data_IF_255401405862
#
_entry.id   IF_255401405862
#
_cell.length_a   1.000
_cell.length_b   1.000
_cell.length_c   1.000
_cell.angle_alpha   90.00
_cell.angle_beta   90.00
_cell.angle_gamma   90.00
#
_symmetry.space_group_name_H-M   'P 1'
#
loop_
_entity.id
_entity.type
_entity.pdbx_description
1 polymer ?
#
# COMPACT_ATOMS: atom_id res chain seq x y z
N UNK A 1 22.44 -6.04 -4.41
CA UNK A 1 21.87 -5.84 -5.47
C UNK A 1 21.00 -4.52 -5.80
N UNK A 2 21.41 -3.04 -6.69
CA UNK A 2 20.64 -1.98 -6.82
C UNK A 2 19.70 -2.17 -7.61
N UNK A 3 18.11 -2.02 -7.67
CA UNK A 3 17.21 -2.15 -8.42
C UNK A 3 16.65 -0.74 -9.00
N UNK A 4 17.22 0.00 -10.08
CA UNK A 4 16.64 0.94 -10.37
C UNK A 4 15.51 1.11 -11.32
N UNK A 5 14.41 0.62 -10.89
CA UNK A 5 13.12 0.53 -11.54
C UNK A 5 12.07 0.89 -10.82
N UNK A 6 11.67 1.83 -11.57
CA UNK A 6 10.24 2.63 -11.41
C UNK A 6 9.14 2.29 -10.83
N UNK A 7 8.44 2.02 -9.46
CA UNK A 7 7.71 1.66 -9.11
C UNK A 7 6.72 2.34 -8.02
N UNK A 8 5.31 2.03 -7.84
CA UNK A 8 4.28 2.41 -6.99
C UNK A 8 3.93 1.80 -5.77
N UNK A 9 3.52 2.26 -4.76
CA UNK A 9 3.20 1.15 -3.40
C UNK A 9 2.48 0.16 -3.81
N UNK A 10 1.99 0.15 -5.05
CA UNK A 10 1.18 -1.02 -5.38
C UNK A 10 1.83 -2.30 -5.92
N UNK A 11 2.96 -2.09 -6.20
CA UNK A 11 3.87 -2.99 -6.66
C UNK A 11 4.45 -3.96 -5.60
N UNK A 12 4.57 -3.28 -4.17
CA UNK A 12 4.98 -3.72 -3.34
C UNK A 12 5.01 -5.06 -2.90
N UNK A 13 3.58 -5.56 -2.99
CA UNK A 13 3.00 -6.99 -2.46
C UNK A 13 3.59 -8.04 -3.61
N UNK A 14 3.28 -7.61 -4.95
CA UNK A 14 3.31 -8.44 -5.69
C UNK A 14 4.88 -8.93 -5.94
N UNK A 15 5.99 -8.03 -5.61
CA UNK A 15 7.34 -7.79 -5.49
C UNK A 15 7.51 -8.90 -4.23
N UNK A 16 6.90 -9.06 -2.94
CA UNK A 16 7.39 -9.40 -1.43
C UNK A 16 7.23 -11.09 -2.24
N UNK A 17 5.85 -11.12 -2.73
CA UNK A 17 5.29 -12.12 -2.44
C UNK A 17 6.05 -12.79 -4.09
N UNK A 18 6.75 -12.82 -4.77
CA UNK A 18 7.69 -13.17 -5.48
C UNK A 18 8.87 -14.04 -5.04
N UNK A 19 9.17 -12.57 -3.94
CA UNK A 19 10.53 -13.13 -3.35
C UNK A 19 11.04 -14.08 -1.91
N UNK A 20 8.96 -14.12 -1.30
CA UNK A 20 8.64 -15.06 -0.76
C UNK A 20 8.90 -16.61 -1.32
N UNK A 21 8.61 -16.61 -2.84
CA UNK A 21 7.88 -17.84 -3.42
C UNK A 21 5.90 -17.71 -3.38
N UNK A 22 5.50 -17.30 -3.01
CA UNK A 22 4.25 -16.97 -2.70
C UNK A 22 3.35 -16.98 -3.94
N UNK A 23 2.79 -17.99 -4.79
CA UNK A 23 1.75 -17.68 -5.39
C UNK A 23 0.40 -17.00 -5.67
N UNK A 24 0.47 -16.53 -6.25
CA UNK A 24 -0.37 -14.51 -6.12
C UNK A 24 -1.43 -15.07 -6.77
N UNK A 25 -1.55 -16.21 -7.80
CA UNK A 25 -2.87 -16.16 -7.94
C UNK A 25 -4.89 -16.26 -7.70
N UNK A 26 -3.87 -16.72 -6.58
CA UNK A 26 -5.13 -16.63 -5.66
C UNK A 26 -6.02 -15.36 -5.12
N UNK A 27 -5.28 -14.65 -5.59
CA UNK A 27 -5.53 -12.83 -4.78
C UNK A 27 -6.08 -11.80 -5.59
N UNK A 28 -6.72 -11.01 -5.67
CA UNK A 28 -6.88 -9.75 -6.31
C UNK A 28 -6.24 -8.72 -5.77
N UNK A 29 -5.48 -8.17 -6.84
CA UNK A 29 -4.06 -7.46 -6.63
C UNK A 29 -3.80 -6.31 -7.53
N UNK A 30 -3.58 -5.22 -7.51
CA UNK A 30 -3.59 -4.34 -8.27
C UNK A 30 -1.60 -4.31 -8.48
N UNK A 31 -1.08 -3.96 -9.22
CA UNK A 31 0.66 -3.77 -9.21
C UNK A 31 1.45 -4.97 -9.93
N UNK A 32 2.31 -4.81 -9.87
CA UNK A 32 3.30 -5.35 -10.63
C UNK A 32 4.71 -5.90 -10.05
N UNK A 33 5.16 -7.00 -10.19
CA UNK A 33 6.58 -7.07 -9.54
C UNK A 33 7.57 -6.61 -10.16
N UNK A 34 8.52 -6.00 -9.45
CA UNK A 34 9.69 -4.92 -9.61
C UNK A 34 10.54 -5.81 -10.27
N UNK A 35 10.64 -6.89 -10.05
CA UNK A 35 11.89 -7.85 -10.61
C UNK A 35 11.36 -8.72 -11.75
N UNK A 36 10.19 -8.60 -12.60
CA UNK A 36 9.59 -8.85 -13.33
C UNK A 36 10.25 -8.40 -14.66
N UNK A 37 10.90 -8.70 -15.77
CA UNK A 37 11.07 -8.09 -16.92
C UNK A 37 9.78 -7.33 -18.12
N UNK A 38 8.60 -7.98 -17.59
CA UNK A 38 7.42 -7.21 -18.21
C UNK A 38 7.03 -5.80 -17.37
N UNK A 39 7.33 -5.90 -16.30
CA UNK A 39 7.08 -4.38 -15.69
C UNK A 39 6.78 -3.24 -16.28
N UNK A 40 6.10 -2.41 -16.27
CA UNK A 40 5.59 -1.41 -16.46
C UNK A 40 6.09 -0.11 -15.47
N UNK A 41 6.74 0.48 -16.26
CA UNK A 41 7.25 1.46 -14.67
C UNK A 41 7.11 3.00 -15.13
N UNK A 42 5.44 2.14 -14.39
CA UNK A 42 4.33 3.56 -14.51
C UNK A 42 3.79 3.63 -13.58
N UNK A 43 4.03 4.80 -12.62
CA UNK A 43 3.67 5.49 -11.49
C UNK A 43 2.66 6.13 -11.43
N UNK A 44 1.60 5.95 -11.18
CA UNK A 44 0.53 6.73 -11.01
C UNK A 44 -0.06 7.37 -9.86
N UNK A 45 -0.66 8.78 -9.64
CA UNK A 45 -0.60 9.58 -8.49
C UNK A 45 -2.04 9.68 -9.12
N UNK A 46 -2.74 9.83 -7.68
CA UNK A 46 -4.28 10.36 -7.53
C UNK A 46 -4.82 11.96 -7.60
N UNK A 47 -3.63 12.64 -8.01
CA UNK A 47 -3.53 14.15 -7.88
C UNK A 47 -3.41 14.42 -9.80
N UNK A 48 -4.83 14.94 -10.21
CA UNK A 48 -4.89 15.34 -11.21
C UNK A 48 -3.85 15.08 -12.76
N UNK A 49 -4.41 13.35 -13.02
CA UNK A 49 -3.88 12.81 -14.07
C UNK A 49 -2.13 12.98 -13.80
N UNK A 50 -1.16 12.86 -12.78
CA UNK A 50 0.11 13.01 -12.30
C UNK A 50 0.16 11.68 -11.89
N UNK A 51 1.74 11.13 -13.11
CA UNK A 51 2.37 10.24 -13.45
C UNK A 51 4.03 10.19 -13.14
N UNK A 52 4.71 8.96 -12.81
CA UNK A 52 6.01 9.17 -13.32
C UNK A 52 5.95 8.30 -14.15
N UNK A 53 7.50 8.03 -15.05
CA UNK A 53 7.86 7.50 -15.73
C UNK A 53 9.65 7.15 -15.35
N UNK A 54 9.94 6.37 -16.54
CA UNK A 54 11.74 6.95 -16.99
C UNK A 54 12.37 8.37 -17.38
N UNK A 55 11.40 8.16 -18.47
CA UNK A 55 11.41 9.59 -19.36
C UNK A 55 10.76 10.74 -19.19
N UNK A 56 9.84 10.49 -18.34
CA UNK A 56 8.27 11.33 -18.48
C UNK A 56 7.70 11.55 -16.94
N UNK A 57 7.81 12.90 -16.46
CA UNK A 57 6.79 13.40 -15.11
C UNK A 57 5.81 13.95 -15.59
N UNK A 58 4.24 13.95 -15.55
CA UNK A 58 3.03 14.45 -15.48
C UNK A 58 2.83 14.82 -13.75
N UNK A 59 2.58 16.08 -13.77
CA UNK A 59 2.25 16.87 -12.18
C UNK A 59 1.70 18.23 -12.55
N UNK A 60 0.80 18.44 -12.06
CA UNK A 60 -0.11 19.64 -12.19
C UNK A 60 -0.13 20.36 -13.56
N UNK A 61 -0.52 19.58 -14.78
CA UNK A 61 -0.76 19.86 -15.85
C UNK A 61 0.11 19.86 -16.85
N UNK A 62 1.60 20.09 -16.48
CA UNK A 62 2.33 20.24 -17.07
C UNK A 62 3.25 19.05 -16.66
N UNK A 63 4.30 18.57 -18.17
CA UNK A 63 5.30 17.63 -18.35
C UNK A 63 6.34 18.03 -18.68
N UNK A 64 7.74 17.22 -17.71
CA UNK A 64 8.87 17.38 -17.22
C UNK A 64 9.45 16.34 -17.85
N UNK A 65 10.90 16.18 -18.67
CA UNK A 65 11.93 14.90 -18.77
C UNK A 65 12.23 14.66 -17.11
N UNK A 66 11.82 13.52 -16.93
CA UNK A 66 12.04 12.78 -15.58
C UNK A 66 13.54 12.63 -14.93
N UNK A 67 14.85 12.62 -15.77
CA UNK A 67 15.80 12.92 -15.30
C UNK A 67 16.51 14.01 -14.99
N UNK A 68 16.04 15.17 -16.34
CA UNK A 68 16.57 16.33 -15.67
C UNK A 68 15.81 17.58 -14.84
N UNK A 69 14.56 16.88 -15.04
CA UNK A 69 13.61 18.29 -14.51
C UNK A 69 13.05 18.83 -15.19
N UNK A 70 13.84 19.04 -16.62
CA UNK A 70 13.41 20.44 -17.28
C UNK A 70 11.89 20.03 -17.59
N UNK A 71 10.94 21.25 -17.45
CA UNK A 71 9.60 21.19 -18.44
C UNK A 71 9.75 21.25 -19.93
N UNK A 72 9.08 20.19 -20.67
CA UNK A 72 8.49 20.13 -21.96
C UNK A 72 7.75 21.27 -22.52
N UNK A 73 7.87 22.13 -22.95
CA UNK A 73 7.42 23.13 -23.53
C UNK A 73 6.59 22.73 -24.99
N UNK A 74 7.68 22.06 -25.90
CA UNK A 74 6.78 21.85 -27.32
C UNK A 74 7.60 20.18 -27.64
N UNK A 75 6.56 19.56 -27.52
CA UNK A 75 6.34 17.98 -28.25
C UNK A 75 6.20 17.87 -29.58
N UNK A 76 7.20 16.55 -29.70
CA UNK A 76 6.87 16.37 -31.62
C UNK A 76 5.42 15.62 -31.09
N UNK A 77 5.20 15.36 -32.77
CA UNK A 77 4.06 14.43 -32.29
C UNK A 77 4.17 12.61 -32.16
N UNK A 78 4.90 12.61 -32.05
CA UNK A 78 5.57 10.83 -31.65
C UNK A 78 5.43 10.82 -30.03
N UNK A 79 6.65 12.26 -29.28
CA UNK A 79 6.65 12.00 -28.07
C UNK A 79 5.13 11.85 -27.50
N UNK A 80 4.20 13.03 -28.28
CA UNK A 80 3.18 13.23 -27.96
C UNK A 80 1.98 12.28 -27.90
N UNK A 81 1.86 10.98 -28.94
CA UNK A 81 1.49 9.65 -28.78
C UNK A 81 1.96 9.18 -27.87
N UNK A 82 3.40 8.73 -27.53
CA UNK A 82 4.10 8.16 -26.54
C UNK A 82 3.65 8.46 -25.03
N UNK A 83 2.98 10.13 -24.83
CA UNK A 83 2.75 10.56 -23.37
C UNK A 83 0.83 10.48 -23.12
N UNK A 84 0.65 10.43 -24.52
CA UNK A 84 -1.08 10.33 -24.50
C UNK A 84 -1.43 8.64 -23.82
N UNK A 85 -0.41 7.51 -24.33
CA UNK A 85 -0.17 6.16 -24.12
C UNK A 85 0.14 6.13 -22.63
N UNK A 86 1.16 6.55 -22.33
CA UNK A 86 1.06 6.87 -20.87
C UNK A 86 -0.15 7.21 -19.86
N UNK A 87 -0.40 8.09 -19.97
CA UNK A 87 -1.42 9.18 -19.48
C UNK A 87 -2.29 8.09 -19.70
N UNK A 88 -3.38 7.45 -20.77
CA UNK A 88 -4.16 6.66 -20.53
C UNK A 88 -3.75 4.92 -19.62
N UNK A 89 -2.91 4.48 -20.10
CA UNK A 89 -2.39 3.16 -18.83
C UNK A 89 -2.56 3.71 -17.35
N UNK A 90 -1.93 4.59 -16.78
CA UNK A 90 -1.65 5.74 -15.45
C UNK A 90 -3.33 5.83 -15.18
N UNK A 91 -4.19 6.59 -16.18
CA UNK A 91 -5.49 6.77 -15.62
C UNK A 91 -6.30 5.33 -15.48
N UNK A 92 -5.74 4.19 -15.91
CA UNK A 92 -6.77 3.37 -16.15
C UNK A 92 -6.40 2.18 -14.97
N UNK A 93 -5.05 2.43 -14.13
CA UNK A 93 -4.58 1.60 -13.16
C UNK A 93 -5.30 2.09 -12.25
N UNK A 94 -5.71 3.53 -11.79
CA UNK A 94 -6.27 4.54 -10.89
C UNK A 94 -7.93 4.02 -10.95
N UNK A 95 -8.50 3.72 -12.00
CA UNK A 95 -9.64 3.25 -12.53
C UNK A 95 -10.00 1.92 -11.83
N UNK A 96 -9.20 0.99 -12.20
CA UNK A 96 -9.20 0.03 -12.24
C UNK A 96 -9.17 0.04 -10.53
N UNK A 97 -8.59 0.29 -9.33
CA UNK A 97 -7.99 0.57 -8.00
C UNK A 97 -9.12 1.05 -7.65
N UNK A 98 -9.89 2.16 -8.34
CA UNK A 98 -11.29 2.70 -7.90
C UNK A 98 -12.36 1.21 -7.65
N UNK A 99 -12.36 0.90 -8.70
CA UNK A 99 -13.69 -0.15 -8.73
C UNK A 99 -13.01 -1.00 -8.36
N UNK A 100 -12.06 -1.50 -7.64
CA UNK A 100 -11.79 -2.82 -6.74
C UNK A 100 -12.10 -1.96 -5.17
N UNK A 101 -11.65 -0.96 -4.61
CA UNK A 101 -12.24 -0.45 -3.75
C UNK A 101 -13.92 0.01 -3.53
N UNK A 102 -14.84 0.55 -4.58
CA UNK A 102 -15.85 0.81 -4.23
C UNK A 102 -16.86 -0.15 -4.87
N UNK A 103 -16.26 -1.29 -5.32
CA UNK A 103 -17.54 -2.34 -5.45
C UNK A 103 -17.09 -3.43 -4.22
N UNK A 104 -16.30 -3.21 -3.32
CA UNK A 104 -15.70 -4.51 -2.51
C UNK A 104 -15.37 -5.53 -3.00
N UNK A 105 -14.73 -5.78 -4.36
CA UNK A 105 -14.57 -6.46 -5.18
C UNK A 105 -13.55 -8.05 -4.31
N UNK A 106 -12.47 -7.40 -3.50
CA UNK A 106 -12.02 -8.31 -2.74
C UNK A 106 -12.22 -9.02 -1.77
N UNK A 107 -13.52 -8.87 -0.83
CA UNK A 107 -14.39 -9.37 -0.48
C UNK A 107 -15.03 -10.44 -0.93
N UNK A 108 -15.65 -10.30 -2.51
CA UNK A 108 -16.35 -11.00 -2.65
C UNK A 108 -15.42 -12.09 -3.78
N UNK A 109 -14.02 -11.56 -4.31
CA UNK A 109 -13.00 -12.32 -4.65
C UNK A 109 -12.45 -13.59 -4.23
N UNK A 110 -12.35 -13.27 -2.59
CA UNK A 110 -11.84 -13.85 -1.24
C UNK A 110 -12.72 -14.90 -1.31
N UNK A 111 -14.14 -14.59 -1.11
CA UNK A 111 -15.16 -15.75 -0.67
C UNK A 111 -15.03 -16.76 -1.37
N UNK A 112 -14.84 -16.22 -2.67
CA UNK A 112 -15.65 -17.36 -3.62
C UNK A 112 -13.75 -18.37 -3.87
N UNK A 113 -12.64 -18.33 -3.75
CA UNK A 113 -11.36 -18.20 -4.12
C UNK A 113 -10.85 -18.81 -2.67
N UNK A 114 -10.65 -18.20 -1.40
CA UNK A 114 -9.76 -18.80 -0.57
C UNK A 114 -10.69 -19.71 0.43
N UNK A 115 -12.04 -19.52 0.35
CA UNK A 115 -12.84 -19.82 1.59
C UNK A 115 -13.29 -19.25 2.89
N UNK A 116 -13.53 -19.58 3.68
CA UNK A 116 -13.72 -19.43 5.10
C UNK A 116 -12.45 -18.89 5.54
N UNK A 117 -12.04 -17.96 5.86
CA UNK A 117 -11.02 -17.15 6.51
C UNK A 117 -11.30 -17.05 8.09
N UNK A 118 -10.39 -18.31 8.34
CA UNK A 118 -10.85 -18.32 10.41
C UNK A 118 -10.27 -16.68 10.24
N UNK A 119 -10.80 -15.80 10.80
CA UNK A 119 -10.74 -14.56 11.59
C UNK A 119 -10.25 -14.37 12.78
N UNK A 120 -10.89 -15.65 13.66
CA UNK A 120 -10.21 -15.85 15.27
C UNK A 120 -9.08 -16.26 15.35
N UNK A 121 -8.50 -17.02 14.23
CA UNK A 121 -7.11 -17.65 14.49
C UNK A 121 -5.64 -16.54 13.80
N UNK A 122 -6.46 -15.19 13.49
CA UNK A 122 -6.30 -14.09 12.90
C UNK A 122 -6.10 -13.04 13.63
N UNK A 123 -6.71 -12.92 14.57
CA UNK A 123 -7.55 -11.82 15.86
C UNK A 123 -5.89 -11.39 16.50
N UNK A 124 -6.10 -9.67 16.08
CA UNK A 124 -5.11 -8.90 16.82
C UNK A 124 -4.86 -9.61 18.74
N UNK A 125 -5.75 -9.76 19.38
CA UNK A 125 -5.50 -10.68 20.50
C UNK A 125 -5.09 -11.65 21.05
N UNK A 126 -4.45 -12.58 19.56
CA UNK A 126 -4.12 -14.08 19.39
C UNK A 126 -2.67 -13.62 19.04
N UNK A 127 -2.10 -12.70 18.75
CA UNK A 127 -0.80 -12.30 18.37
C UNK A 127 -0.56 -11.47 19.60
N UNK A 128 -0.85 -11.02 20.40
CA UNK A 128 -0.42 -10.22 21.77
C UNK A 128 0.61 -10.97 22.54
N UNK A 129 0.01 -12.34 22.57
CA UNK A 129 1.08 -13.31 23.13
C UNK A 129 2.43 -13.34 22.57
N UNK A 130 2.35 -13.41 21.12
CA UNK A 130 3.29 -14.33 20.19
C UNK A 130 4.20 -12.58 20.38
N UNK A 131 4.10 -11.31 20.38
CA UNK A 131 4.40 -10.07 20.27
C UNK A 131 5.23 -9.95 21.25
N UNK A 132 4.46 -9.95 22.40
CA UNK A 132 5.10 -10.00 24.08
C UNK A 132 6.97 -11.18 23.95
N UNK A 133 6.39 -12.19 23.98
CA UNK A 133 7.25 -13.34 23.99
C UNK A 133 8.65 -12.64 22.54
N UNK A 134 8.85 -12.64 21.33
CA UNK A 134 9.56 -11.97 20.40
C UNK A 134 10.06 -10.73 21.42
N UNK A 135 9.22 -9.87 22.10
CA UNK A 135 10.03 -8.68 22.57
C UNK A 135 10.78 -8.98 24.00
N UNK A 136 9.95 -10.00 24.98
CA UNK A 136 10.90 -10.07 25.68
C UNK A 136 12.31 -10.95 25.10
N UNK A 137 12.43 -11.80 24.02
CA UNK A 137 13.60 -12.81 23.70
C UNK A 137 14.23 -12.04 22.88
N UNK A 138 14.20 -10.35 22.10
CA UNK A 138 15.04 -9.59 21.47
C UNK A 138 15.37 -8.56 22.31
N UNK A 139 14.81 -7.93 23.66
CA UNK A 139 15.08 -7.25 24.56
C UNK A 139 14.89 -5.63 23.85
N UNK A 140 15.74 -4.70 24.08
CA UNK A 140 15.77 -3.45 23.60
C UNK A 140 15.84 -3.10 22.24
N UNK A 141 16.58 -4.45 21.58
CA UNK A 141 15.96 -4.41 20.11
C UNK A 141 15.20 -4.87 19.19
N UNK A 142 14.30 -5.34 19.82
CA UNK A 142 12.82 -5.12 19.20
C UNK A 142 12.26 -3.67 19.23
N UNK A 143 12.08 -3.30 19.87
CA UNK A 143 11.69 -1.24 19.61
C UNK A 143 12.57 -0.47 19.20
N UNK A 144 11.63 0.17 17.89
CA UNK A 144 12.04 0.94 17.14
C UNK A 144 12.82 2.05 17.81
N UNK A 145 13.91 3.15 17.02
CA UNK A 145 14.20 4.36 17.74
C UNK A 145 13.32 5.15 18.58
N UNK A 146 11.92 5.12 17.54
CA UNK A 146 10.59 6.35 17.46
C UNK A 146 10.01 5.60 18.95
N UNK A 147 10.01 4.48 18.85
CA UNK A 147 9.18 4.00 19.85
C UNK A 147 10.25 4.36 21.55
N UNK A 148 11.47 4.28 21.16
CA UNK A 148 12.29 4.32 22.42
C UNK A 148 12.23 5.67 23.17
N UNK A 149 12.08 6.55 22.06
CA UNK A 149 12.29 7.64 22.40
C UNK A 149 11.09 8.39 22.99
N UNK A 150 10.14 7.54 22.78
CA UNK A 150 8.46 7.86 23.40
C UNK A 150 8.48 6.55 24.75
N UNK A 151 9.52 5.57 25.16
CA UNK A 151 8.94 5.02 26.42
C UNK A 151 8.03 4.20 25.59
N UNK A 152 7.69 3.23 24.79
CA UNK A 152 6.60 2.93 24.18
C UNK A 152 7.44 1.14 23.69
N UNK A 153 6.61 0.22 24.23
CA UNK A 153 7.30 -1.03 23.53
C UNK A 153 6.48 -1.46 22.40
N UNK A 154 6.70 -2.10 21.92
CA UNK A 154 6.29 -2.52 20.18
C UNK A 154 4.54 -3.03 20.68
N UNK A 155 4.51 -3.81 21.36
CA UNK A 155 3.88 -4.11 22.13
C UNK A 155 2.09 -3.02 22.47
N UNK A 156 2.84 -1.54 22.99
CA UNK A 156 1.93 -0.66 23.43
C UNK A 156 1.53 0.15 21.87
N UNK A 157 2.42 0.00 20.76
CA UNK A 157 2.33 0.43 19.55
C UNK A 157 1.16 -0.17 18.36
N UNK A 158 0.65 -1.56 19.08
CA UNK A 158 0.37 -2.32 18.12
C UNK A 158 -1.34 -2.81 19.06
N UNK A 159 -1.15 -1.94 20.61
CA UNK A 159 -2.70 -2.57 20.97
C UNK A 159 -3.59 -1.45 19.85
N UNK A 160 -4.83 -2.66 19.81
CA UNK A 160 -5.76 -1.73 19.25
C UNK A 160 -6.58 -1.41 20.28
N UNK A 161 -7.38 0.04 19.63
CA UNK A 161 -7.54 1.17 20.63
C UNK A 161 -9.37 0.33 21.00
N UNK A 162 -9.89 -0.02 22.66
CA UNK A 162 -10.84 -0.87 23.11
C UNK A 162 -12.10 -0.10 22.66
N UNK A 163 -13.12 -0.41 22.78
CA UNK A 163 -13.97 -0.03 22.35
C UNK A 163 -14.31 1.27 22.92
N UNK A 164 -14.44 1.47 24.15
CA UNK A 164 -14.24 2.64 25.53
C UNK A 164 -13.50 3.58 24.56
N UNK A 165 -12.23 3.79 24.32
CA UNK A 165 -11.26 4.79 23.68
C UNK A 165 -12.17 5.10 22.20
N UNK A 166 -12.61 4.29 21.62
CA UNK A 166 -13.39 4.38 19.92
C UNK A 166 -14.96 5.18 20.23
N UNK A 167 -15.56 4.96 21.72
CA UNK A 167 -16.65 5.49 21.74
C UNK A 167 -16.51 6.52 23.45
N UNK A 168 -16.23 7.33 23.10
CA UNK A 168 -15.53 7.88 25.34
C UNK A 168 -16.88 8.38 25.47
N UNK A 169 -18.33 8.54 24.01
CA UNK A 169 -19.31 8.78 25.08
C UNK A 169 -20.78 8.14 25.29
N UNK A 170 -20.27 6.81 25.02
CA UNK A 170 -20.54 5.43 25.83
C UNK A 170 -20.18 5.07 27.74
N UNK A 171 -19.23 5.85 27.82
CA UNK A 171 -18.62 6.25 29.41
C UNK A 171 -19.68 7.03 30.50
N UNK A 172 -19.79 7.66 29.87
CA UNK A 172 -20.29 8.64 30.49
C UNK A 172 -21.71 8.55 31.10
N UNK A 173 -22.50 7.71 29.92
CA UNK A 173 -23.85 6.97 30.39
C UNK A 173 -23.43 6.06 31.24
N UNK A 174 -22.81 5.42 31.71
CA UNK A 174 -23.01 4.48 33.06
C UNK A 174 -22.38 5.15 34.08
N UNK A 175 -22.05 6.10 34.06
CA UNK A 175 -21.84 7.13 35.48
C UNK A 175 -22.99 7.96 35.88
N UNK A 176 -24.10 8.11 35.05
CA UNK A 176 -25.06 8.63 35.80
C UNK A 176 -26.31 7.96 36.36
N UNK A 177 -26.15 6.38 36.46
CA UNK A 177 -26.93 5.52 36.63
C UNK A 177 -26.83 4.94 37.74
N UNK A 178 -26.12 5.20 38.97
CA UNK A 178 -26.15 4.97 40.20
C UNK A 178 -25.70 5.77 41.32
#
# INVERSE_FOLDING_TARGET
QIINTYGGQIDILPTLEHLLGIESNSFLQVGQDLLSPDHQEIVAFRTANSFVTPKYTSYDGRTYYTESGLEISNLDEQAQTELDIVRQAASQQLKISDQIQTGDLIRFYQADHLGKVDTESISYLNSLPILQKIEQEKGSQSTSLFSQRQGKTSADLFKAPSYQELHPESAETESKSQ
#
